data_IF_716963840367
#
_entry.id   IF_716963840367
#
_cell.length_a   1.000
_cell.length_b   1.000
_cell.length_c   1.000
_cell.angle_alpha   90.00
_cell.angle_beta   90.00
_cell.angle_gamma   90.00
#
_symmetry.space_group_name_H-M   'P 1'
#
loop_
_entity.id
_entity.type
_entity.pdbx_description
1 polymer ?
#
# COMPACT_ATOMS: atom_id res chain seq x y z
N UNK A 1 22.12 -4.60 3.19
CA UNK A 1 19.91 -4.15 3.62
C UNK A 1 19.52 -4.77 2.77
N UNK A 2 18.33 -5.71 3.41
CA UNK A 2 17.20 -6.35 2.31
C UNK A 2 16.55 -5.58 1.37
N UNK A 3 16.64 -5.38 0.21
CA UNK A 3 15.94 -4.54 -0.98
C UNK A 3 14.44 -4.81 -1.23
N UNK A 4 13.44 -4.13 -1.24
CA UNK A 4 12.42 -4.53 -2.00
C UNK A 4 12.47 -4.32 -3.51
N UNK A 5 12.12 -5.88 -3.53
CA UNK A 5 11.54 -6.40 -4.83
C UNK A 5 10.72 -5.56 -5.63
N UNK A 6 10.62 -4.69 -6.83
CA UNK A 6 9.81 -4.45 -7.71
C UNK A 6 8.17 -4.87 -8.17
N UNK A 7 8.44 -6.00 -7.69
CA UNK A 7 7.47 -7.13 -8.12
C UNK A 7 6.28 -7.55 -6.70
N UNK A 8 7.02 -7.22 -5.65
CA UNK A 8 7.15 -8.09 -4.53
C UNK A 8 6.65 -6.79 -3.36
N UNK A 9 6.49 -7.30 -2.47
CA UNK A 9 6.21 -6.49 -0.77
C UNK A 9 7.41 -6.23 -0.36
N UNK A 10 7.50 -4.86 0.38
CA UNK A 10 9.22 -4.56 1.16
C UNK A 10 9.71 -5.81 2.37
N UNK A 11 10.22 -6.19 2.16
CA UNK A 11 10.88 -7.01 3.88
C UNK A 11 11.20 -6.51 5.00
N UNK A 12 11.05 -5.21 5.46
CA UNK A 12 11.27 -4.68 6.30
C UNK A 12 10.00 -3.95 6.89
N UNK A 13 8.40 -4.43 5.91
CA UNK A 13 6.87 -3.98 6.76
C UNK A 13 6.68 -2.61 6.30
N UNK A 14 6.00 -2.00 7.50
CA UNK A 14 5.14 -0.93 7.15
C UNK A 14 5.90 0.17 7.88
N UNK A 15 6.80 0.14 9.03
CA UNK A 15 7.59 1.19 9.91
C UNK A 15 8.60 1.95 9.55
N UNK A 16 9.06 1.15 8.47
CA UNK A 16 10.00 1.73 7.98
C UNK A 16 9.66 2.37 6.78
N UNK A 17 8.93 1.94 6.33
CA UNK A 17 7.98 2.80 5.21
C UNK A 17 7.36 4.17 5.60
N UNK A 18 6.76 4.29 6.57
CA UNK A 18 6.45 5.39 7.54
C UNK A 18 7.29 6.26 8.04
N UNK A 19 8.53 5.88 8.81
CA UNK A 19 9.50 6.61 8.82
C UNK A 19 10.19 7.61 7.69
N UNK A 20 10.68 6.85 6.98
CA UNK A 20 10.71 7.62 5.29
C UNK A 20 9.64 8.33 5.09
N UNK A 21 7.95 8.04 4.71
CA UNK A 21 7.43 8.77 4.84
C UNK A 21 7.04 10.09 5.75
N UNK A 22 7.19 10.26 6.90
CA UNK A 22 7.80 11.18 7.74
C UNK A 22 8.66 11.98 7.50
N UNK A 23 9.37 11.57 6.62
CA UNK A 23 10.94 12.38 6.64
C UNK A 23 10.84 12.93 5.39
N UNK A 24 10.08 12.24 4.54
CA UNK A 24 10.42 12.96 2.97
C UNK A 24 8.87 14.26 2.43
N UNK A 25 7.66 13.83 3.54
CA UNK A 25 6.56 14.58 3.13
C UNK A 25 6.99 15.78 3.80
N UNK A 26 8.12 16.31 4.60
CA UNK A 26 8.09 17.78 5.26
C UNK A 26 8.78 18.72 4.11
N UNK A 27 8.96 18.19 2.71
CA UNK A 27 9.02 18.99 1.50
C UNK A 27 8.23 19.52 1.12
N UNK A 28 8.18 20.81 1.53
CA UNK A 28 7.52 21.81 0.01
C UNK A 28 7.07 21.53 -1.32
N UNK A 29 8.62 20.81 -2.07
CA UNK A 29 8.54 20.43 -3.29
C UNK A 29 7.74 19.36 -3.85
N UNK A 30 7.08 18.77 -5.15
CA UNK A 30 7.18 17.90 -5.38
C UNK A 30 8.05 16.65 -5.18
N UNK A 31 7.73 15.42 -4.70
CA UNK A 31 8.92 14.51 -4.46
C UNK A 31 8.73 13.60 -4.97
N UNK A 32 9.85 13.16 -6.13
CA UNK A 32 10.23 12.08 -6.98
C UNK A 32 10.46 10.32 -6.90
N UNK A 33 8.92 9.95 -6.63
CA UNK A 33 9.07 8.39 -6.33
C UNK A 33 9.26 7.64 -7.60
N UNK A 34 10.48 6.56 -7.79
CA UNK A 34 10.90 5.79 -8.39
C UNK A 34 11.46 4.38 -8.61
N UNK A 35 11.26 3.73 -9.38
CA UNK A 35 11.50 2.13 -9.01
C UNK A 35 12.00 1.76 -10.80
N UNK A 36 12.32 0.53 -11.47
CA UNK A 36 12.58 0.20 -12.56
C UNK A 36 11.58 0.94 -13.35
N UNK A 37 9.97 0.76 -13.16
CA UNK A 37 8.80 0.84 -14.20
C UNK A 37 8.29 1.99 -13.81
N UNK A 38 8.30 2.54 -12.57
CA UNK A 38 7.71 3.70 -12.43
C UNK A 38 5.87 2.77 -11.84
N UNK A 39 5.53 1.78 -11.33
CA UNK A 39 4.12 0.91 -11.13
C UNK A 39 5.00 0.00 -10.48
N UNK A 40 4.00 -0.47 -9.69
CA UNK A 40 4.35 -1.89 -8.49
C UNK A 40 4.86 -0.99 -7.28
N UNK A 41 5.51 -1.38 -6.75
CA UNK A 41 6.32 -0.94 -5.22
C UNK A 41 6.19 0.61 -5.60
N UNK A 42 6.94 1.26 -6.34
CA UNK A 42 6.51 3.14 -6.45
C UNK A 42 4.93 3.12 -5.88
N UNK A 43 4.04 2.77 -6.63
CA UNK A 43 3.13 3.34 -6.60
C UNK A 43 2.10 3.15 -5.42
N UNK A 44 2.76 1.39 -5.05
CA UNK A 44 2.36 1.39 -3.09
C UNK A 44 3.01 2.00 -2.43
N UNK A 45 3.94 2.67 -2.05
CA UNK A 45 4.50 3.12 -1.35
C UNK A 45 4.24 4.89 -1.40
N UNK A 46 3.73 5.42 -2.77
CA UNK A 46 3.28 6.54 -2.29
C UNK A 46 1.38 6.18 -2.16
N UNK A 47 1.38 5.28 -2.37
CA UNK A 47 -0.43 4.72 -2.14
C UNK A 47 -0.57 4.84 -0.67
N UNK A 48 0.54 4.41 -0.03
CA UNK A 48 0.52 4.52 1.78
C UNK A 48 -0.15 5.70 2.48
N UNK A 49 0.28 6.41 1.81
CA UNK A 49 0.15 8.21 2.39
C UNK A 49 -0.82 9.02 1.69
N UNK A 50 -1.03 8.52 0.54
CA UNK A 50 -2.26 9.16 -0.49
C UNK A 50 -3.59 8.42 -0.48
N UNK A 51 -3.77 7.39 0.09
CA UNK A 51 -5.06 7.13 0.55
C UNK A 51 -5.20 6.79 1.74
N UNK A 52 -4.51 6.60 2.75
CA UNK A 52 -4.51 7.37 4.19
C UNK A 52 -5.29 9.16 4.33
N UNK A 53 -4.51 9.82 3.74
CA UNK A 53 -4.23 11.22 3.62
C UNK A 53 -6.04 10.97 2.75
N UNK A 54 -6.34 10.67 1.79
CA UNK A 54 -7.93 10.90 1.43
C UNK A 54 -8.81 10.37 1.84
N UNK A 55 -8.71 9.63 2.76
CA UNK A 55 -9.55 9.11 3.76
C UNK A 55 -9.69 10.03 4.83
N UNK A 56 -8.64 10.62 4.84
CA UNK A 56 -8.90 12.00 6.32
C UNK A 56 -9.55 12.95 5.89
N UNK A 57 -9.31 13.22 4.42
CA UNK A 57 -9.63 14.73 4.00
C UNK A 57 -11.11 14.24 3.39
N UNK A 58 -11.53 13.30 2.95
CA UNK A 58 -12.49 12.85 2.43
C UNK A 58 -13.67 12.01 3.35
N UNK A 59 -14.21 12.42 4.39
CA UNK A 59 -15.05 11.52 5.47
C UNK A 59 -16.23 10.29 4.85
N UNK A 60 -16.49 10.84 4.21
CA UNK A 60 -17.72 10.03 2.74
C UNK A 60 -16.49 8.81 2.24
N UNK A 61 -15.45 9.11 1.61
CA UNK A 61 -14.59 8.43 0.81
C UNK A 61 -14.35 6.78 1.96
N UNK A 62 -14.38 5.72 0.86
CA UNK A 62 -14.17 4.49 1.33
C UNK A 62 -12.89 4.35 1.01
N UNK A 63 -12.47 3.43 1.14
CA UNK A 63 -10.84 2.64 0.43
C UNK A 63 -11.27 2.26 -0.77
N UNK A 64 -11.69 2.00 -1.14
CA UNK A 64 -11.48 1.92 -3.10
C UNK A 64 -12.47 3.17 -3.55
N UNK A 65 -13.04 4.09 -3.10
CA UNK A 65 -12.98 5.38 -3.68
C UNK A 65 -11.40 6.21 -3.76
N UNK A 66 -10.85 6.38 -2.56
CA UNK A 66 -9.23 6.95 -2.71
C UNK A 66 -8.43 5.63 -3.02
N UNK A 67 -8.58 4.71 -3.59
CA UNK A 67 -7.74 3.47 -4.32
C UNK A 67 -7.39 4.21 -5.56
N UNK A 68 -9.10 4.65 -5.92
CA UNK A 68 -9.68 4.84 -7.40
C UNK A 68 -8.90 5.78 -7.47
N UNK A 69 -8.95 6.79 -6.69
CA UNK A 69 -8.36 8.19 -7.41
C UNK A 69 -6.57 8.16 -7.62
N UNK A 70 -5.93 7.15 -7.19
CA UNK A 70 -4.58 6.80 -7.02
C UNK A 70 -4.50 6.18 -8.40
N UNK A 71 -5.35 5.11 -8.54
CA UNK A 71 -4.65 4.23 -10.08
C UNK A 71 -5.19 5.00 -11.28
N UNK A 72 -6.38 5.67 -10.93
CA UNK A 72 -6.31 6.95 -11.99
C UNK A 72 -4.84 8.37 -12.23
N UNK A 73 -3.91 8.39 -11.88
CA UNK A 73 -2.94 9.08 -11.98
C UNK A 73 -1.37 8.17 -12.81
N UNK A 74 -1.36 6.52 -12.46
CA UNK A 74 -0.93 6.39 -13.62
C UNK A 74 -1.53 4.79 -14.09
N UNK A 75 -1.33 4.59 -15.51
CA UNK A 75 -1.44 3.70 -15.91
C UNK A 75 -0.82 2.36 -15.44
N UNK A 76 -1.42 1.35 -15.74
CA UNK A 76 -0.73 -0.13 -14.82
C UNK A 76 -0.08 0.11 -13.32
N UNK A 77 -0.73 1.00 -12.94
CA UNK A 77 -0.31 1.32 -11.23
C UNK A 77 0.63 0.34 -10.36
N UNK A 78 -0.39 -0.89 -10.45
CA UNK A 78 0.17 -1.72 -10.06
C UNK A 78 0.63 -3.33 -10.60
N UNK A 79 1.29 -4.17 -10.20
CA UNK A 79 2.15 -5.14 -11.06
C UNK A 79 1.32 -6.67 -10.44
N UNK A 80 0.62 -6.59 -9.34
CA UNK A 80 0.22 -7.59 -9.00
C UNK A 80 -1.16 -6.98 -7.90
N UNK A 81 -2.08 -8.04 -7.14
CA UNK A 81 -2.89 -7.70 -6.45
C UNK A 81 -2.32 -8.14 -5.29
N UNK A 82 -1.35 -8.92 -5.03
CA UNK A 82 -0.75 -8.89 -3.49
C UNK A 82 -0.33 -7.33 -3.10
N UNK A 83 0.33 -6.03 -3.84
CA UNK A 83 1.35 -5.11 -3.70
C UNK A 83 -0.29 -3.90 -3.38
N UNK A 84 -1.75 -4.66 -4.05
CA UNK A 84 -2.64 -4.01 -3.70
C UNK A 84 -3.24 -4.26 -2.16
N UNK A 85 -3.32 -5.68 -2.29
CA UNK A 85 -3.57 -5.63 -0.70
C UNK A 85 -2.45 -5.50 0.15
N UNK A 86 -1.42 -5.38 0.32
CA UNK A 86 -0.32 -5.28 1.24
C UNK A 86 -0.45 -3.40 1.06
N UNK A 87 -0.76 -2.67 0.07
CA UNK A 87 -1.27 -0.94 0.41
C UNK A 87 -2.24 -1.07 0.96
N UNK A 88 -3.46 -1.66 1.20
CA UNK A 88 -4.58 -1.36 1.99
C UNK A 88 -4.63 -1.81 3.49
N UNK A 89 -3.65 -2.62 3.56
CA UNK A 89 -3.01 -2.69 5.18
C UNK A 89 -2.24 -1.78 5.24
N UNK A 90 -1.45 -1.11 4.69
CA UNK A 90 -0.62 -0.45 5.04
C UNK A 90 -1.10 1.47 5.34
N UNK A 91 -2.36 1.15 4.48
CA UNK A 91 -3.03 2.55 4.49
C UNK A 91 -3.65 2.65 6.39
N UNK A 92 -3.68 1.60 6.41
CA UNK A 92 -4.65 1.42 7.92
C UNK A 92 -3.49 1.66 8.81
N UNK A 93 -2.19 1.23 8.59
CA UNK A 93 -0.99 1.47 9.65
C UNK A 93 -0.96 2.77 9.77
N UNK A 94 -0.81 3.42 8.55
CA UNK A 94 -0.29 5.19 8.12
C UNK A 94 -1.29 5.75 9.06
N UNK A 95 -2.78 5.64 8.47
CA UNK A 95 -3.97 6.60 9.80
C UNK A 95 -3.74 6.00 10.90
N UNK A 96 -3.81 5.11 11.82
CA UNK A 96 -3.45 4.16 13.21
C UNK A 96 -2.20 5.28 13.59
N UNK A 97 -1.48 5.50 13.07
CA UNK A 97 0.54 6.02 13.49
C UNK A 97 -0.21 7.75 13.51
N UNK A 98 -0.71 8.28 12.15
CA UNK A 98 -0.72 9.53 12.03
C UNK A 98 -1.61 10.23 13.30
N UNK A 99 -2.81 9.03 14.06
CA UNK A 99 -3.87 9.39 14.74
C UNK A 99 -3.69 9.15 15.92
N UNK A 100 -2.39 8.59 16.32
CA UNK A 100 -2.32 7.55 17.13
C UNK A 100 -3.30 6.82 17.78
N UNK A 101 -4.08 5.94 16.76
CA UNK A 101 -4.75 5.08 17.40
C UNK A 101 -4.67 4.13 17.88
N UNK A 102 -4.82 3.00 18.13
CA UNK A 102 -5.14 1.32 18.82
C UNK A 102 -5.00 0.61 17.36
N UNK A 103 -3.75 -0.29 17.66
CA UNK A 103 -3.62 -0.97 16.76
C UNK A 103 -4.14 -2.07 15.77
N UNK A 104 -5.56 -2.14 16.65
CA UNK A 104 -6.11 -3.88 16.54
C UNK A 104 -6.74 -3.68 15.08
N UNK A 105 -7.19 -2.76 14.72
CA UNK A 105 -7.44 -3.12 13.23
C UNK A 105 -6.42 -3.35 12.34
N UNK A 106 -5.40 -2.55 12.48
CA UNK A 106 -4.12 -2.85 11.41
C UNK A 106 -3.91 -4.59 11.61
N UNK A 107 -3.91 -4.62 13.23
CA UNK A 107 -3.09 -6.26 13.83
C UNK A 107 -3.85 -7.26 13.10
N UNK A 108 -5.31 -6.55 12.96
CA UNK A 108 -6.65 -7.49 12.38
C UNK A 108 -6.66 -8.17 10.98
N UNK A 109 -6.76 -6.81 10.04
CA UNK A 109 -6.19 -7.02 9.06
C UNK A 109 -4.59 -7.68 7.86
N UNK A 110 -3.84 -6.64 9.27
CA UNK A 110 -2.46 -7.43 8.16
C UNK A 110 -2.11 -9.33 8.26
N UNK A 111 -2.42 -9.55 10.15
CA UNK A 111 -2.83 -11.20 10.02
C UNK A 111 -3.38 -11.87 9.00
N UNK A 112 -4.83 -11.16 8.53
CA UNK A 112 -5.57 -11.99 7.36
C UNK A 112 -4.70 -11.57 6.31
N UNK A 113 -4.19 -10.85 5.88
CA UNK A 113 -3.26 -10.44 4.98
C UNK A 113 -2.03 -11.55 4.72
N UNK A 114 -0.93 -11.68 5.75
CA UNK A 114 -0.01 -12.47 5.43
C UNK A 114 -0.25 -13.88 5.78
N UNK A 115 -1.86 -14.24 6.27
CA UNK A 115 -2.20 -16.02 6.16
C UNK A 115 -2.11 -16.23 4.54
N UNK A 116 -3.17 -15.18 4.07
CA UNK A 116 -3.83 -15.34 2.28
C UNK A 116 -2.26 -15.43 1.16
N UNK A 117 -0.89 -14.38 1.97
CA UNK A 117 -0.29 -14.47 1.18
C UNK A 117 1.12 -15.18 1.52
N UNK A 118 1.00 -15.85 2.61
CA UNK A 118 1.89 -16.92 2.82
C UNK A 118 1.37 -18.53 2.58
N UNK A 119 -0.17 -18.76 2.92
CA UNK A 119 -1.11 -19.89 2.39
C UNK A 119 -1.49 -20.18 1.22
N UNK A 120 -1.51 -19.05 -0.14
CA UNK A 120 -2.32 -18.95 -1.40
C UNK A 120 -3.61 -19.31 -0.69
N UNK A 121 -3.85 -18.87 0.47
CA UNK A 121 -5.61 -19.76 0.55
C UNK A 121 -6.38 -18.59 0.34
N UNK A 122 -7.52 -18.51 -0.25
CA UNK A 122 -8.83 -17.67 -0.63
C UNK A 122 -8.12 -17.16 -2.18
N UNK A 123 -7.21 -17.20 -2.36
CA UNK A 123 -6.84 -17.24 -4.15
C UNK A 123 -7.42 -17.79 -4.80
N UNK A 124 -8.27 -17.19 -5.53
CA UNK A 124 -8.98 -18.31 -7.12
C UNK A 124 -7.74 -18.38 -7.84
N UNK A 125 -8.35 -19.99 -8.20
CA UNK A 125 -7.40 -20.10 -9.52
C UNK A 125 -7.30 -19.61 -10.50
N UNK A 126 -6.73 -19.80 -11.39
CA UNK A 126 -5.93 -18.72 -12.41
C UNK A 126 -6.63 -18.14 -13.50
N UNK A 127 -8.18 -18.22 -13.47
CA UNK A 127 -8.84 -18.03 -14.69
C UNK A 127 -9.26 -16.53 -15.09
N UNK A 128 -9.12 -16.19 -14.42
CA UNK A 128 -9.25 -14.26 -14.73
C UNK A 128 -8.40 -13.32 -15.07
N UNK A 129 -6.81 -13.63 -15.21
CA UNK A 129 -6.05 -13.67 -15.48
C UNK A 129 -5.14 -12.10 -14.50
N UNK A 130 -5.78 -11.95 -13.51
CA UNK A 130 -5.28 -11.21 -12.66
C UNK A 130 -3.97 -12.21 -11.93
N UNK A 131 -2.94 -11.43 -11.69
CA UNK A 131 -1.46 -11.78 -11.06
C UNK A 131 -1.78 -11.56 -9.56
N UNK A 132 -1.67 -12.49 -9.29
CA UNK A 132 -1.86 -12.62 -7.78
C UNK A 132 -0.87 -11.89 -6.94
N UNK A 133 0.64 -12.69 -7.43
CA UNK A 133 1.85 -12.43 -7.01
C UNK A 133 2.75 -12.53 -8.13
#
# INVERSE_FOLDING_TARGET
MPTWNDEDIPPFGYETCYQVMQTIIKSKKPIVVHNTKGVGSAMAFVGLEYTSRMMEYHEEYTYKDAFGKLIEKRYCSFQNACQIGWMHVGSIYFTSRNHNLDMYMFNQMNNVFFEVHRTYSGVPNNESGVKWF
#
